data_IF_287713647111
#
_entry.id   IF_287713647111
#
_cell.length_a   1.000
_cell.length_b   1.000
_cell.length_c   1.000
_cell.angle_alpha   90.00
_cell.angle_beta   90.00
_cell.angle_gamma   90.00
#
_symmetry.space_group_name_H-M   'P 1'
#
loop_
_entity.id
_entity.type
_entity.pdbx_description
1 polymer ?
#
# COMPACT_ATOMS: atom_id res chain seq x y z
N UNK A 1 20.25 -16.61 -1.17
CA UNK A 1 21.30 -16.67 -0.11
C UNK A 1 21.74 -15.25 0.29
N UNK A 2 20.95 -14.36 0.41
CA UNK A 2 20.55 -12.96 1.07
C UNK A 2 19.94 -13.43 2.13
N UNK A 3 18.63 -13.97 2.50
CA UNK A 3 17.42 -13.99 3.25
C UNK A 3 17.80 -14.89 4.84
N UNK A 4 19.07 -15.83 4.90
CA UNK A 4 19.56 -16.28 5.98
C UNK A 4 20.23 -15.74 6.94
N UNK A 5 20.96 -14.92 6.70
CA UNK A 5 22.16 -14.16 7.86
C UNK A 5 21.74 -13.10 8.64
N UNK A 6 20.06 -12.88 9.12
CA UNK A 6 19.69 -11.61 9.20
C UNK A 6 19.52 -12.34 10.78
N UNK A 7 19.19 -13.72 10.88
CA UNK A 7 17.90 -14.55 11.60
C UNK A 7 18.76 -15.30 12.72
N UNK A 8 19.67 -14.82 13.27
CA UNK A 8 20.71 -15.69 14.51
C UNK A 8 21.42 -14.75 15.60
N UNK A 9 20.30 -14.49 16.31
CA UNK A 9 20.53 -14.23 17.83
C UNK A 9 19.11 -13.89 18.09
N UNK A 10 18.42 -15.21 18.96
CA UNK A 10 17.20 -15.41 20.02
C UNK A 10 16.21 -15.01 19.36
N UNK A 11 15.03 -16.78 19.46
CA UNK A 11 14.61 -17.46 19.11
C UNK A 11 12.81 -17.21 18.27
N UNK A 12 12.04 -16.78 19.42
CA UNK A 12 10.72 -16.98 19.59
C UNK A 12 10.37 -15.48 19.06
N UNK A 13 10.85 -13.99 19.49
CA UNK A 13 10.31 -13.15 19.63
C UNK A 13 10.96 -12.11 18.42
N UNK A 14 12.18 -12.58 17.68
CA UNK A 14 11.89 -12.44 16.65
C UNK A 14 11.57 -13.05 15.45
N UNK A 15 11.55 -13.82 15.57
CA UNK A 15 10.65 -14.57 14.34
C UNK A 15 9.25 -13.89 14.35
N UNK A 16 8.18 -14.13 15.34
CA UNK A 16 6.89 -13.03 15.57
C UNK A 16 6.86 -11.25 14.79
N UNK A 17 8.07 -11.16 15.13
CA UNK A 17 7.99 -9.24 15.23
C UNK A 17 8.35 -9.32 13.38
N UNK A 18 9.17 -10.87 12.95
CA UNK A 18 9.33 -10.80 11.56
C UNK A 18 8.19 -10.37 10.16
N UNK A 19 7.36 -11.80 10.97
CA UNK A 19 6.38 -12.29 10.03
C UNK A 19 4.83 -11.06 10.42
N UNK A 20 5.23 -9.74 11.23
CA UNK A 20 4.71 -8.67 10.99
C UNK A 20 4.71 -7.63 10.27
N UNK A 21 6.33 -7.57 10.15
CA UNK A 21 6.89 -7.06 9.04
C UNK A 21 6.74 -7.64 7.03
N UNK A 22 6.40 -8.97 7.49
CA UNK A 22 5.64 -9.55 5.96
C UNK A 22 4.37 -8.98 5.78
N UNK A 23 3.75 -8.88 6.81
CA UNK A 23 2.28 -9.22 6.98
C UNK A 23 2.05 -7.52 6.59
N UNK A 24 2.69 -6.31 7.34
CA UNK A 24 2.43 -5.21 7.05
C UNK A 24 3.29 -4.52 5.63
N UNK A 25 4.15 -4.72 5.17
CA UNK A 25 4.33 -4.73 3.57
C UNK A 25 4.27 -5.52 2.75
N UNK A 26 2.70 -6.50 3.00
CA UNK A 26 2.00 -7.18 2.18
C UNK A 26 3.07 -8.39 1.05
N UNK A 27 3.54 -9.14 1.72
CA UNK A 27 4.95 -9.85 1.29
C UNK A 27 5.79 -9.78 0.44
N UNK A 28 5.71 -7.68 -0.19
CA UNK A 28 6.19 -7.36 -1.09
C UNK A 28 7.47 -7.21 -1.30
N UNK A 29 8.40 -7.99 -2.13
CA UNK A 29 10.20 -8.37 -1.48
C UNK A 29 10.59 -6.77 -2.15
N UNK A 30 10.32 -5.96 -2.93
CA UNK A 30 10.89 -4.81 -3.16
C UNK A 30 10.73 -3.94 -1.79
N UNK A 31 9.47 -3.81 -1.17
CA UNK A 31 8.95 -3.10 0.52
C UNK A 31 9.82 -3.73 1.15
N UNK A 32 9.65 -4.57 1.35
CA UNK A 32 10.81 -5.56 2.70
C UNK A 32 12.34 -5.16 2.25
N UNK A 33 12.65 -5.04 1.13
CA UNK A 33 14.25 -4.34 0.87
C UNK A 33 14.31 -3.39 1.50
N UNK A 34 13.48 -1.98 1.06
CA UNK A 34 14.03 -0.87 1.28
C UNK A 34 13.52 -0.76 3.35
N UNK A 35 12.60 -1.97 3.09
CA UNK A 35 12.31 -1.70 4.98
C UNK A 35 13.41 -2.07 6.01
N UNK A 36 14.09 -3.34 5.32
CA UNK A 36 15.26 -4.14 5.82
C UNK A 36 16.62 -3.16 6.36
N UNK A 37 16.89 -2.34 4.82
CA UNK A 37 17.63 -1.19 5.00
C UNK A 37 17.78 0.07 5.66
N UNK A 38 16.49 -0.09 6.10
CA UNK A 38 16.07 1.36 6.89
C UNK A 38 15.89 0.89 8.22
N UNK A 39 15.59 -0.38 8.77
CA UNK A 39 15.89 -1.09 9.71
C UNK A 39 17.59 -0.78 10.22
N UNK A 40 18.49 -1.71 9.53
CA UNK A 40 19.75 -1.44 9.71
C UNK A 40 20.50 -0.10 9.85
N UNK A 41 20.06 1.00 9.18
CA UNK A 41 20.82 1.88 9.11
C UNK A 41 20.02 3.31 10.36
N UNK A 42 18.80 2.81 10.64
CA UNK A 42 18.66 4.09 11.42
C UNK A 42 18.58 3.60 13.00
N UNK A 43 17.60 2.47 12.70
CA UNK A 43 17.28 1.40 14.03
C UNK A 43 18.67 0.99 14.50
N UNK A 44 20.12 0.52 13.82
CA UNK A 44 21.10 0.08 14.18
C UNK A 44 20.63 -2.07 13.91
N UNK A 45 19.69 -2.40 13.40
CA UNK A 45 19.29 -3.67 13.09
C UNK A 45 17.91 -4.20 14.18
N UNK A 46 17.65 -3.08 15.01
CA UNK A 46 16.85 -3.24 16.18
C UNK A 46 15.10 -3.39 15.68
N UNK A 47 14.84 -4.64 15.11
CA UNK A 47 13.78 -4.55 14.27
C UNK A 47 12.26 -4.35 15.96
N UNK A 48 12.93 -4.41 16.76
CA UNK A 48 11.74 -4.38 17.66
C UNK A 48 11.39 -3.07 17.44
N UNK A 49 12.39 -2.31 18.32
CA UNK A 49 12.67 -0.76 17.77
C UNK A 49 11.56 0.20 16.79
N UNK A 50 11.97 -0.73 15.82
CA UNK A 50 11.06 -0.15 14.46
C UNK A 50 9.66 -0.91 14.93
N UNK A 51 9.23 -1.24 15.44
CA UNK A 51 8.11 -1.96 15.53
C UNK A 51 7.32 -1.25 16.44
N UNK A 52 7.61 -0.59 17.60
CA UNK A 52 7.21 0.71 18.43
C UNK A 52 7.13 1.70 17.83
N UNK A 53 7.25 2.38 16.57
CA UNK A 53 6.96 3.37 16.00
C UNK A 53 5.33 2.80 15.59
N UNK A 54 4.61 1.98 15.30
CA UNK A 54 3.50 1.43 15.68
C UNK A 54 2.27 2.47 14.50
N UNK A 55 3.40 2.01 13.36
CA UNK A 55 2.83 3.06 11.88
C UNK A 55 3.40 1.98 10.51
N UNK A 56 2.55 2.32 9.36
CA UNK A 56 3.51 1.66 8.07
C UNK A 56 4.11 2.73 7.52
N UNK A 57 5.86 2.67 8.06
CA UNK A 57 6.66 3.14 7.40
C UNK A 57 6.58 3.56 5.83
N UNK A 58 6.78 4.76 5.04
CA UNK A 58 6.94 4.91 3.76
C UNK A 58 8.69 5.22 3.70
N UNK A 59 9.30 4.51 2.83
CA UNK A 59 10.58 5.03 3.13
C UNK A 59 10.54 6.04 1.56
N UNK A 60 11.92 7.06 1.51
CA UNK A 60 11.44 7.73 0.25
C UNK A 60 12.12 7.01 -0.74
N UNK A 61 12.17 6.09 -0.82
CA UNK A 61 12.64 4.79 -2.13
C UNK A 61 11.64 4.28 -1.98
N UNK A 62 10.43 3.97 -1.26
CA UNK A 62 9.31 3.52 -1.58
C UNK A 62 8.09 4.69 -2.22
N UNK A 63 8.10 5.91 -1.55
CA UNK A 63 7.48 7.29 -1.95
C UNK A 63 8.09 7.90 -3.53
N UNK A 64 9.33 7.62 -3.98
CA UNK A 64 9.75 7.56 -5.20
C UNK A 64 9.29 6.95 -6.44
N UNK A 65 8.84 5.90 -5.87
CA UNK A 65 8.39 4.86 -6.89
C UNK A 65 7.03 4.91 -6.80
N UNK A 66 6.53 5.62 -5.95
CA UNK A 66 4.81 5.62 -6.27
C UNK A 66 4.50 7.13 -6.89
N UNK A 67 5.61 7.89 -6.68
CA UNK A 67 5.21 9.68 -7.47
C UNK A 67 5.21 9.29 -8.71
N UNK A 68 6.16 8.31 -9.34
CA UNK A 68 6.67 7.84 -10.39
C UNK A 68 5.00 7.21 -11.38
N UNK A 69 4.36 6.46 -10.31
CA UNK A 69 3.12 6.00 -10.58
C UNK A 69 1.88 7.17 -10.81
N UNK A 70 2.20 7.87 -9.86
CA UNK A 70 1.14 8.63 -9.28
C UNK A 70 1.00 9.21 -10.45
N UNK A 71 2.70 10.37 -11.17
CA UNK A 71 2.46 11.32 -12.39
C UNK A 71 2.00 10.64 -13.58
N UNK A 72 1.81 9.22 -13.17
CA UNK A 72 1.48 8.89 -15.26
C UNK A 72 -0.14 8.61 -15.03
N UNK A 73 -0.96 8.70 -14.16
CA UNK A 73 -2.47 8.95 -13.68
C UNK A 73 -2.78 9.84 -14.52
N UNK A 74 -3.98 9.65 -15.12
CA UNK A 74 -5.08 10.90 -15.33
C UNK A 74 -6.08 11.32 -14.16
N UNK A 75 -5.92 12.56 -14.19
CA UNK A 75 -7.11 13.41 -13.16
C UNK A 75 -8.63 12.68 -13.00
N UNK A 76 -8.90 11.86 -13.51
CA UNK A 76 -10.69 11.01 -13.74
C UNK A 76 -9.40 9.90 -12.63
N UNK A 77 -8.77 8.76 -12.93
CA UNK A 77 -7.71 7.97 -12.14
C UNK A 77 -7.62 8.69 -10.68
N UNK A 78 -6.92 9.44 -10.53
CA UNK A 78 -6.29 10.25 -9.30
C UNK A 78 -7.74 10.66 -8.30
N UNK A 79 -9.02 11.15 -8.84
CA UNK A 79 -9.65 11.31 -8.03
C UNK A 79 -10.59 9.96 -7.76
N UNK A 80 -10.55 9.05 -8.25
CA UNK A 80 -11.18 7.85 -7.95
C UNK A 80 -10.30 7.29 -6.77
N UNK A 81 -9.04 7.36 -6.92
CA UNK A 81 -7.90 6.31 -5.78
C UNK A 81 -8.39 7.51 -4.52
N UNK A 82 -8.61 8.68 -4.36
CA UNK A 82 -8.51 10.09 -3.81
C UNK A 82 -9.87 9.55 -2.51
N UNK A 83 -11.01 9.32 -3.73
CA UNK A 83 -12.16 8.87 -3.15
C UNK A 83 -12.05 8.09 -2.41
N UNK A 84 -11.87 6.64 -3.33
CA UNK A 84 -11.49 5.48 -2.26
C UNK A 84 -10.43 5.53 -1.00
N UNK A 85 -9.51 6.47 -1.05
CA UNK A 85 -8.49 6.64 0.22
C UNK A 85 -9.43 6.91 1.34
N UNK A 86 -10.37 8.38 1.27
CA UNK A 86 -11.27 8.91 1.94
C UNK A 86 -12.23 8.04 2.68
N UNK A 87 -12.66 6.78 2.30
CA UNK A 87 -13.39 5.78 2.84
C UNK A 87 -12.89 4.72 3.24
N UNK A 88 -12.86 4.53 4.66
CA UNK A 88 -12.63 3.53 6.04
C UNK A 88 -12.86 1.75 4.64
N UNK A 89 -14.07 1.81 4.26
CA UNK A 89 -14.74 0.75 3.90
C UNK A 89 -14.47 0.59 1.88
N UNK A 90 -14.19 -0.48 1.94
CA UNK A 90 -14.31 -0.95 0.00
C UNK A 90 -15.77 0.71 -0.70
N UNK A 91 -15.50 0.52 -1.52
CA UNK A 91 -16.22 1.57 -2.18
C UNK A 91 -17.17 0.70 -3.24
N UNK A 92 -18.53 0.34 -4.12
CA UNK A 92 -18.77 0.07 -5.30
C UNK A 92 -18.27 0.73 -6.19
N UNK A 93 -18.37 0.21 -7.10
CA UNK A 93 -18.73 1.41 -8.68
C UNK A 93 -20.01 2.30 -8.37
N UNK A 94 -21.01 1.77 -7.91
CA UNK A 94 -22.13 2.71 -8.29
C UNK A 94 -22.20 3.51 -6.42
N UNK A 95 -21.28 3.83 -5.53
CA UNK A 95 -20.85 4.28 -4.36
C UNK A 95 -20.08 5.75 -5.16
N UNK A 96 -19.34 4.68 -5.71
CA UNK A 96 -18.18 5.76 -6.72
C UNK A 96 -18.65 7.16 -7.70
N UNK A 97 -19.68 6.70 -8.44
CA UNK A 97 -20.61 7.05 -9.66
C UNK A 97 -21.45 8.33 -9.19
N UNK A 98 -22.03 7.81 -7.59
CA UNK A 98 -22.75 9.23 -6.80
C UNK A 98 -21.74 10.24 -5.90
N UNK A 99 -20.54 9.62 -5.88
CA UNK A 99 -19.80 10.62 -4.79
C UNK A 99 -18.96 11.53 -5.41
N UNK A 100 -18.49 10.95 -7.18
CA UNK A 100 -17.86 12.02 -8.07
C UNK A 100 -18.81 12.45 -9.36
N UNK A 101 -18.52 14.33 -9.34
CA UNK A 101 -18.55 14.63 -10.78
C UNK A 101 -18.40 14.61 -12.05
N UNK A 102 -18.41 13.09 -11.84
CA UNK A 102 -17.75 12.68 -13.47
C UNK A 102 -18.87 11.91 -14.00
N UNK A 103 -18.44 11.14 -15.49
CA UNK A 103 -19.60 10.60 -15.95
C UNK A 103 -19.19 9.44 -16.16
N UNK A 104 -20.43 8.33 -15.99
CA UNK A 104 -20.26 7.13 -16.02
C UNK A 104 -19.28 6.75 -17.21
N UNK A 105 -19.08 6.62 -17.96
CA UNK A 105 -17.91 6.12 -19.11
C UNK A 105 -16.65 6.36 -18.13
N UNK A 106 -16.25 7.86 -17.72
CA UNK A 106 -15.00 8.05 -17.20
C UNK A 106 -14.69 7.04 -16.03
N UNK A 107 -16.01 6.87 -14.98
CA UNK A 107 -15.39 6.26 -13.86
C UNK A 107 -15.13 4.69 -14.09
N UNK A 108 -16.17 4.39 -14.84
CA UNK A 108 -15.94 2.84 -15.81
C UNK A 108 -14.08 2.60 -16.31
N UNK A 109 -13.91 3.54 -17.47
CA UNK A 109 -12.76 3.21 -17.78
C UNK A 109 -10.87 3.95 -17.23
N UNK A 110 -11.71 4.48 -15.83
CA UNK A 110 -10.80 5.10 -14.92
C UNK A 110 -10.54 3.58 -13.75
N UNK A 111 -11.77 2.83 -13.59
CA UNK A 111 -12.08 1.75 -12.46
C UNK A 111 -10.95 0.34 -12.96
N UNK A 112 -11.38 0.48 -14.59
CA UNK A 112 -10.61 -0.76 -15.45
C UNK A 112 -8.97 -0.57 -15.65
N UNK A 113 -8.59 0.86 -15.99
CA UNK A 113 -7.62 1.12 -15.62
C UNK A 113 -6.76 1.28 -14.54
N UNK A 114 -7.11 1.38 -13.40
CA UNK A 114 -6.77 1.07 -12.56
C UNK A 114 -6.11 -0.01 -12.19
N UNK A 115 -7.78 -0.89 -12.55
CA UNK A 115 -7.12 -2.62 -12.11
C UNK A 115 -6.48 -3.21 -13.25
N UNK A 116 -6.19 -2.99 -14.39
CA UNK A 116 -5.19 -3.18 -15.07
C UNK A 116 -3.96 -2.88 -14.68
N UNK A 117 -3.12 -1.64 -13.59
CA UNK A 117 -2.08 -1.75 -13.50
C UNK A 117 -2.13 -2.11 -11.90
N UNK A 118 -3.10 -2.80 -11.38
CA UNK A 118 -2.64 -3.57 -9.76
C UNK A 118 -3.32 -2.34 -8.90
N UNK A 119 -3.54 -1.24 -8.66
CA UNK A 119 -3.67 -0.34 -8.23
C UNK A 119 -5.19 -0.37 -7.33
N UNK A 120 -5.78 -1.54 -7.89
CA UNK A 120 -7.09 -1.58 -6.81
C UNK A 120 -6.85 -3.27 -7.15
N UNK A 121 -7.53 -3.32 -5.42
CA UNK A 121 -7.87 -4.73 -5.67
C UNK A 121 -9.69 -5.06 -5.18
N UNK A 122 -9.68 -6.03 -5.96
CA UNK A 122 -11.57 -6.41 -5.98
C UNK A 122 -12.25 -7.36 -5.02
N UNK A 123 -12.75 -6.85 -4.37
CA UNK A 123 -13.76 -7.46 -3.80
C UNK A 123 -14.98 -8.27 -4.01
N UNK A 124 -15.11 -9.90 -4.41
CA UNK A 124 -16.34 -10.38 -5.09
C UNK A 124 -17.05 -10.79 -4.25
N UNK A 125 -16.94 -10.80 -2.60
CA UNK A 125 -18.09 -11.23 -1.90
C UNK A 125 -19.09 -9.74 -1.49
N UNK A 126 -18.50 -8.45 -1.43
CA UNK A 126 -19.43 -7.65 -1.14
C UNK A 126 -19.80 -6.66 -2.36
N UNK A 127 -20.93 -6.56 -3.01
CA UNK A 127 -21.07 -5.34 -4.17
C UNK A 127 -20.46 -4.85 -5.01
N UNK A 128 -19.32 -5.98 -5.40
CA UNK A 128 -18.16 -5.88 -6.83
C UNK A 128 -17.37 -4.82 -6.07
N UNK A 129 -17.21 -4.89 -4.67
CA UNK A 129 -16.14 -3.34 -4.23
C UNK A 129 -14.95 -3.01 -4.72
N UNK A 130 -14.35 -2.10 -4.72
CA UNK A 130 -12.79 -1.68 -4.81
C UNK A 130 -12.24 -1.19 -3.47
N UNK A 131 -10.78 -2.26 -3.13
CA UNK A 131 -10.06 -1.53 -2.09
C UNK A 131 -8.68 -0.95 -2.38
N UNK A 132 -7.73 -0.92 -1.51
CA UNK A 132 -6.42 -0.26 -1.68
C UNK A 132 -5.61 -1.14 -0.95
N UNK A 133 -4.33 -1.53 -1.68
CA UNK A 133 -3.75 -2.47 -0.82
C UNK A 133 -2.89 -1.42 0.52
N UNK A 134 -2.54 -1.85 1.64
CA UNK A 134 -1.94 -0.66 2.69
C UNK A 134 -0.87 0.12 2.20
N UNK A 135 -0.04 -0.40 1.92
CA UNK A 135 1.27 0.09 1.74
C UNK A 135 0.75 1.39 0.73
N UNK A 136 0.20 0.93 -0.57
CA UNK A 136 -0.80 2.29 -1.40
C UNK A 136 -1.26 3.14 -1.02
N UNK A 137 -2.30 2.62 -0.30
CA UNK A 137 -3.36 3.68 0.97
C UNK A 137 -2.31 4.38 1.43
N UNK A 138 -1.56 4.03 2.15
CA UNK A 138 -0.78 4.94 2.85
C UNK A 138 -0.12 6.44 2.40
N UNK A 139 0.69 5.79 0.96
CA UNK A 139 0.74 6.84 0.24
C UNK A 139 0.04 7.55 -0.30
N UNK A 140 -1.32 7.55 -0.42
CA UNK A 140 -2.08 8.17 -1.28
C UNK A 140 -2.78 8.72 -0.19
N UNK A 141 -2.68 8.63 1.23
CA UNK A 141 -3.35 9.41 2.00
C UNK A 141 -2.12 10.60 2.66
N UNK A 142 -1.12 10.62 2.02
CA UNK A 142 -0.38 11.72 1.55
C UNK A 142 -0.67 13.01 0.81
N UNK A 143 -1.36 12.74 -0.53
CA UNK A 143 -2.16 13.53 -1.12
C UNK A 143 -2.80 13.78 -0.85
N UNK A 144 -4.13 13.15 -0.33
CA UNK A 144 -5.73 13.51 -0.01
C UNK A 144 -5.93 14.38 0.91
#
# INVERSE_FOLDING_TARGET
MLFANLAKSSSDIHEEVWLDLINLYETHPRYLQHISILIKDIFHGETSEFMQENCLILTENIKSQFDLTWNKLTDVEKQILLKIVQNQQPLSRDEIKESLSLSSMEIINGLQSLTRRYLLIKLEHHQKSFHLSSVWREYLKLLS
#
